data_IF_490932252499
#
_entry.id   IF_490932252499
#
_cell.length_a   1.000
_cell.length_b   1.000
_cell.length_c   1.000
_cell.angle_alpha   90.00
_cell.angle_beta   90.00
_cell.angle_gamma   90.00
#
_symmetry.space_group_name_H-M   'P 1'
#
loop_
_entity.id
_entity.type
_entity.pdbx_description
1 polymer ?
#
# COMPACT_ATOMS: atom_id res chain seq x y z
N UNK A 1 10.86 -21.50 10.11
CA UNK A 1 10.22 -20.16 9.81
C UNK A 1 10.10 -20.34 8.29
N UNK A 2 8.61 -20.33 7.70
CA UNK A 2 8.46 -20.35 6.26
C UNK A 2 8.60 -18.90 5.52
N UNK A 3 9.48 -18.96 4.18
CA UNK A 3 9.99 -17.93 3.44
C UNK A 3 8.54 -17.59 2.89
N UNK A 4 8.28 -16.52 2.64
CA UNK A 4 6.76 -15.51 2.19
C UNK A 4 7.24 -14.96 1.38
N UNK A 5 6.43 -14.85 0.25
CA UNK A 5 5.80 -14.01 -1.06
C UNK A 5 5.86 -12.21 -0.78
N UNK A 6 6.39 -11.65 -0.15
CA UNK A 6 6.38 -9.85 0.56
C UNK A 6 6.33 -9.35 -1.17
N UNK A 7 5.32 -8.20 -0.99
CA UNK A 7 5.24 -7.10 -1.63
C UNK A 7 4.84 -5.71 -1.07
N UNK A 8 6.53 -5.04 -0.89
CA UNK A 8 6.33 -3.85 -0.56
C UNK A 8 6.30 -2.89 -1.74
N UNK A 9 5.02 -1.91 -1.25
CA UNK A 9 4.66 -1.01 -2.39
C UNK A 9 5.01 0.74 -1.69
N UNK A 10 6.32 1.24 -2.35
CA UNK A 10 5.93 2.45 -2.19
C UNK A 10 5.18 3.16 -3.29
N UNK A 11 4.00 4.08 -1.83
CA UNK A 11 2.73 4.85 -2.65
C UNK A 11 3.50 6.38 -2.80
N UNK A 12 4.83 6.31 -2.40
CA UNK A 12 4.79 7.78 -2.75
C UNK A 12 5.23 8.34 -4.38
N UNK A 13 4.73 9.12 -4.87
CA UNK A 13 5.18 9.07 -6.42
C UNK A 13 6.45 10.33 -6.67
N UNK A 14 7.25 10.45 -5.41
CA UNK A 14 8.36 11.35 -5.62
C UNK A 14 9.57 10.13 -6.05
N UNK A 15 10.41 11.06 -6.95
CA UNK A 15 11.52 9.72 -7.55
C UNK A 15 12.53 9.98 -5.93
N UNK A 16 12.92 11.01 -5.17
CA UNK A 16 13.29 10.90 -3.48
C UNK A 16 12.34 11.15 -2.47
N UNK A 17 12.26 10.24 -1.69
CA UNK A 17 11.39 10.48 -0.82
C UNK A 17 11.66 9.75 0.55
N UNK A 18 11.24 10.10 1.60
CA UNK A 18 11.15 9.27 2.94
C UNK A 18 10.56 8.06 2.79
N UNK A 19 9.55 8.03 2.39
CA UNK A 19 8.79 7.02 1.92
C UNK A 19 9.48 5.51 0.94
N UNK A 20 10.35 6.53 0.12
CA UNK A 20 11.69 5.48 -0.98
C UNK A 20 12.03 5.02 0.14
N UNK A 21 12.99 5.48 0.84
CA UNK A 21 14.27 5.14 1.88
C UNK A 21 13.50 3.91 2.58
N UNK A 22 12.18 4.39 3.52
CA UNK A 22 11.77 3.28 4.16
C UNK A 22 11.21 2.02 3.34
N UNK A 23 10.90 2.23 2.52
CA UNK A 23 10.63 0.93 1.43
C UNK A 23 11.89 0.15 1.03
N UNK A 24 12.52 0.51 0.54
CA UNK A 24 14.14 0.06 0.08
C UNK A 24 14.88 -0.43 1.98
N UNK A 25 14.45 0.32 2.79
CA UNK A 25 15.23 -0.30 4.16
C UNK A 25 14.01 -1.81 4.52
N UNK A 26 13.04 -1.71 4.05
CA UNK A 26 11.96 -2.72 4.60
C UNK A 26 12.20 -4.07 3.93
N UNK A 27 12.53 -3.68 2.36
CA UNK A 27 13.23 -4.78 1.53
C UNK A 27 13.97 -5.06 1.74
N UNK A 28 15.28 -4.37 2.01
CA UNK A 28 16.86 -5.09 2.24
C UNK A 28 16.56 -6.20 3.27
N UNK A 29 15.83 -5.63 4.56
CA UNK A 29 15.74 -6.54 5.68
C UNK A 29 14.88 -7.64 5.29
N UNK A 30 13.78 -7.34 4.95
CA UNK A 30 13.01 -8.42 4.40
C UNK A 30 13.17 -9.71 3.60
N UNK A 31 14.35 -9.03 2.63
CA UNK A 31 15.08 -10.28 1.71
C UNK A 31 15.97 -11.57 2.55
N UNK A 32 16.18 -11.17 3.36
CA UNK A 32 17.55 -12.14 4.13
C UNK A 32 16.48 -13.41 4.42
N UNK A 33 15.51 -13.27 4.68
CA UNK A 33 14.37 -14.26 5.02
C UNK A 33 13.27 -14.93 3.91
N UNK A 34 13.03 -13.60 3.45
CA UNK A 34 11.39 -13.53 2.21
C UNK A 34 11.94 -13.54 0.76
N UNK A 35 10.85 -13.80 -0.08
CA UNK A 35 11.08 -13.64 -1.58
C UNK A 35 10.56 -11.95 -1.65
N UNK A 36 11.18 -11.52 -1.79
CA UNK A 36 10.21 -10.05 -1.78
C UNK A 36 10.88 -9.44 -3.34
N UNK A 37 9.26 -8.11 -3.62
CA UNK A 37 9.40 -7.52 -4.65
C UNK A 37 9.04 -6.26 -4.10
N UNK A 38 9.14 -5.03 -5.14
CA UNK A 38 9.33 -3.56 -4.63
C UNK A 38 8.49 -3.39 -5.65
N UNK A 39 7.76 -2.66 -5.44
CA UNK A 39 6.94 -1.35 -6.60
C UNK A 39 7.15 0.15 -6.18
N UNK A 40 7.65 0.71 -6.84
CA UNK A 40 7.63 2.04 -6.60
C UNK A 40 6.36 2.85 -7.43
N UNK A 41 5.41 3.39 -6.87
CA UNK A 41 4.26 4.08 -8.06
C UNK A 41 4.86 4.98 -8.56
N UNK A 42 5.93 5.66 -8.40
CA UNK A 42 6.53 6.91 -8.94
C UNK A 42 6.99 6.24 -10.29
N UNK A 43 7.37 4.98 -10.60
CA UNK A 43 8.19 4.44 -11.86
C UNK A 43 7.07 3.80 -12.58
N UNK A 44 5.92 4.02 -12.56
CA UNK A 44 4.45 3.23 -13.29
C UNK A 44 4.12 4.38 -14.45
N UNK A 45 4.02 3.61 -15.65
CA UNK A 45 3.59 4.35 -16.34
C UNK A 45 1.73 4.69 -16.52
N UNK A 46 1.26 5.09 -16.26
CA UNK A 46 -0.77 4.65 -16.71
C UNK A 46 -1.18 5.45 -16.65
N UNK A 47 -2.99 5.87 -17.73
CA UNK A 47 -3.64 6.94 -16.92
C UNK A 47 -4.16 6.89 -15.42
N UNK A 48 -4.05 8.23 -15.00
CA UNK A 48 -4.27 8.14 -13.58
C UNK A 48 -5.76 8.49 -13.93
N UNK A 49 -6.49 8.74 -14.23
CA UNK A 49 -7.79 8.93 -14.15
C UNK A 49 -8.75 7.76 -14.96
N UNK A 50 -9.91 7.62 -14.60
CA UNK A 50 -10.74 6.54 -15.03
C UNK A 50 -12.10 7.37 -15.67
N UNK A 51 -11.71 7.58 -16.75
CA UNK A 51 -12.33 9.13 -17.26
C UNK A 51 -13.85 8.75 -17.73
N UNK A 52 -13.70 7.32 -18.29
CA UNK A 52 -15.33 6.51 -18.51
C UNK A 52 -15.63 5.55 -17.11
N UNK A 53 -15.25 6.01 -16.24
CA UNK A 53 -15.28 5.12 -14.95
C UNK A 53 -15.75 3.70 -14.96
N UNK A 54 -16.38 2.76 -15.21
CA UNK A 54 -16.66 1.65 -14.74
C UNK A 54 -17.43 1.23 -15.90
N UNK A 55 -18.10 2.19 -16.87
CA UNK A 55 -19.31 1.66 -17.69
C UNK A 55 -18.05 1.38 -18.75
N UNK A 56 -17.25 1.65 -19.22
CA UNK A 56 -16.53 1.13 -20.29
C UNK A 56 -14.96 0.25 -19.62
N UNK A 57 -14.87 -1.10 -20.57
CA UNK A 57 -13.64 -1.86 -19.59
C UNK A 57 -12.05 -1.16 -20.64
N UNK A 58 -11.61 -0.24 -19.75
CA UNK A 58 -10.72 0.29 -20.48
C UNK A 58 -9.41 -1.11 -20.09
N UNK A 59 -8.48 -1.28 -21.40
CA UNK A 59 -7.42 -2.19 -21.06
C UNK A 59 -6.37 -1.62 -20.17
N UNK A 60 -5.66 -2.49 -19.36
CA UNK A 60 -4.79 -1.87 -18.29
C UNK A 60 -3.37 -2.09 -19.12
N UNK A 61 -2.47 -0.80 -19.05
CA UNK A 61 -1.16 -1.13 -19.46
C UNK A 61 -0.31 -1.62 -18.52
N UNK A 62 0.66 -1.89 -19.51
CA UNK A 62 1.70 -2.96 -19.01
C UNK A 62 2.32 -3.01 -17.39
N UNK A 63 2.53 -1.74 -16.83
CA UNK A 63 2.61 -1.45 -15.63
C UNK A 63 1.62 -2.15 -14.44
N UNK A 64 0.32 -1.49 -14.85
CA UNK A 64 -1.00 -2.30 -14.16
C UNK A 64 -1.25 -3.53 -14.12
N UNK A 65 -1.01 -4.13 -15.49
CA UNK A 65 -1.10 -5.91 -15.28
C UNK A 65 0.45 -6.74 -14.43
N UNK A 66 0.95 -5.66 -14.31
CA UNK A 66 2.51 -6.35 -13.62
C UNK A 66 2.20 -5.50 -12.38
N UNK A 67 1.23 -4.91 -11.89
CA UNK A 67 1.17 -4.60 -10.62
C UNK A 67 -0.02 -5.30 -9.96
N UNK A 68 -0.99 -5.96 -11.11
CA UNK A 68 -1.98 -6.65 -10.48
C UNK A 68 -1.02 -8.52 -10.30
N UNK A 69 0.05 -8.78 -11.35
CA UNK A 69 0.04 -9.84 -10.96
C UNK A 69 1.20 -9.74 -9.68
N UNK A 70 1.72 -8.92 -9.63
CA UNK A 70 2.87 -9.05 -8.30
C UNK A 70 1.97 -9.08 -6.67
N UNK A 71 0.21 -8.21 -6.76
CA UNK A 71 -0.70 -8.60 -5.82
C UNK A 71 -0.75 -10.06 -5.77
N UNK A 72 -1.11 -10.76 -6.77
CA UNK A 72 -1.32 -11.98 -6.82
C UNK A 72 -0.33 -12.94 -6.37
N UNK A 73 1.17 -12.58 -6.76
CA UNK A 73 1.91 -13.32 -6.19
C UNK A 73 2.54 -13.20 -4.94
N UNK A 74 1.90 -12.13 -4.14
CA UNK A 74 2.33 -12.00 -2.68
C UNK A 74 1.25 -12.14 -1.87
N UNK A 75 1.99 -12.71 -0.74
CA UNK A 75 1.16 -13.06 0.62
C UNK A 75 0.95 -12.48 1.29
N UNK A 76 1.98 -11.29 1.65
CA UNK A 76 2.24 -10.39 2.51
C UNK A 76 2.00 -8.81 1.69
N UNK A 77 1.57 -7.93 2.10
CA UNK A 77 1.46 -6.61 0.94
C UNK A 77 1.90 -5.99 1.91
N UNK A 78 2.93 -5.03 1.88
CA UNK A 78 3.53 -3.75 2.57
C UNK A 78 3.30 -2.50 2.04
N UNK A 79 2.19 -1.47 2.28
CA UNK A 79 2.28 -0.20 1.68
C UNK A 79 2.86 0.87 2.31
N UNK A 80 3.41 1.77 2.11
CA UNK A 80 4.24 2.53 2.55
C UNK A 80 3.56 3.88 1.67
N UNK A 81 3.08 4.44 2.38
CA UNK A 81 2.52 6.11 1.84
C UNK A 81 2.17 7.51 2.48
N UNK A 82 2.52 8.11 2.33
CA UNK A 82 2.82 9.43 2.66
C UNK A 82 1.12 10.00 3.17
N UNK A 83 0.90 10.77 4.12
CA UNK A 83 -0.75 11.22 4.19
C UNK A 83 -0.52 12.78 3.05
N UNK A 84 -1.30 13.14 2.26
CA UNK A 84 -1.58 14.28 0.90
C UNK A 84 -2.95 14.58 1.39
N UNK A 85 -3.00 15.71 1.87
CA UNK A 85 -4.54 16.20 2.10
C UNK A 85 -5.58 15.34 3.04
N UNK A 86 -4.62 14.65 3.69
CA UNK A 86 -5.70 13.42 4.44
C UNK A 86 -5.77 12.27 4.20
N UNK A 87 -5.62 11.75 2.91
CA UNK A 87 -5.22 10.79 2.24
C UNK A 87 -4.45 10.31 1.37
N UNK A 88 -4.33 9.49 0.36
CA UNK A 88 -3.34 8.35 -0.33
C UNK A 88 -3.14 9.52 -1.56
N UNK A 89 -1.10 9.51 -2.12
CA UNK A 89 -1.02 10.08 -3.03
C UNK A 89 -2.47 10.07 -4.26
N UNK A 90 -2.63 10.99 -5.23
CA UNK A 90 -3.22 10.83 -6.40
C UNK A 90 -3.16 9.34 -7.64
N UNK A 91 -1.78 9.22 -7.76
CA UNK A 91 -0.90 8.47 -9.03
C UNK A 91 -1.39 6.94 -7.92
N UNK A 92 -1.32 7.30 -6.49
CA UNK A 92 -1.46 5.52 -5.97
C UNK A 92 -3.12 5.41 -6.24
N UNK A 93 -3.53 6.19 -5.56
CA UNK A 93 -5.71 6.00 -5.65
C UNK A 93 -6.06 5.66 -7.32
N UNK A 94 -4.99 6.60 -8.29
CA UNK A 94 -5.54 6.41 -9.76
C UNK A 94 -4.83 4.51 -10.53
N UNK A 95 -4.17 3.90 -9.21
CA UNK A 95 -3.44 3.14 -9.42
C UNK A 95 -4.43 2.09 -8.76
N UNK A 96 -5.00 1.81 -8.42
CA UNK A 96 -6.02 1.27 -7.41
C UNK A 96 -7.30 1.22 -8.12
N UNK A 97 -7.48 2.14 -8.37
CA UNK A 97 -8.99 2.48 -9.20
C UNK A 97 -8.96 2.10 -10.68
N UNK A 98 -7.79 2.09 -11.31
CA UNK A 98 -7.72 1.31 -12.48
C UNK A 98 -7.03 -0.46 -12.53
N UNK A 99 -6.74 -0.67 -11.20
CA UNK A 99 -6.27 -1.92 -11.18
C UNK A 99 -7.31 -3.19 -10.45
N UNK A 100 -7.88 -2.09 -9.15
CA UNK A 100 -8.88 -3.20 -7.99
C UNK A 100 -10.25 -3.50 -8.73
N UNK A 101 -10.22 -4.21 -10.14
CA UNK A 101 -11.16 -4.19 -11.10
C UNK A 101 -12.16 -5.42 -10.64
N UNK A 102 -13.51 -5.66 -10.57
CA UNK A 102 -14.27 -6.50 -10.84
C UNK A 102 -13.46 -7.94 -11.85
N UNK A 103 -13.61 -8.88 -11.55
CA UNK A 103 -12.49 -10.16 -11.35
C UNK A 103 -10.94 -10.39 -11.45
N UNK A 104 -10.59 -9.29 -10.47
CA UNK A 104 -9.60 -9.51 -9.96
C UNK A 104 -9.69 -9.39 -8.34
N UNK A 105 -9.99 -8.21 -7.59
CA UNK A 105 -10.06 -7.65 -6.45
C UNK A 105 -11.36 -8.52 -5.85
N UNK A 106 -12.53 -7.88 -6.69
CA UNK A 106 -13.63 -8.67 -6.40
C UNK A 106 -14.40 -9.46 -7.54
N UNK A 107 -15.67 -9.90 -7.04
CA UNK A 107 -16.46 -9.97 -7.92
C UNK A 107 -17.98 -10.65 -7.68
N UNK A 108 -18.81 -9.79 -8.02
CA UNK A 108 -20.22 -10.38 -8.15
C UNK A 108 -20.89 -11.31 -8.53
N UNK A 109 -21.52 -12.32 -7.86
CA UNK A 109 -22.45 -13.16 -8.14
C UNK A 109 -23.55 -12.74 -8.04
N UNK A 110 -24.20 -13.30 -9.61
CA UNK A 110 -25.60 -13.08 -9.70
C UNK A 110 -27.03 -13.56 -8.19
N UNK A 111 -27.64 -12.44 -8.10
CA UNK A 111 -28.12 -12.68 -7.44
C UNK A 111 -27.88 -12.01 -5.80
N UNK A 112 -26.52 -11.88 -5.63
CA UNK A 112 -25.96 -11.68 -4.46
C UNK A 112 -25.15 -10.20 -4.24
N UNK A 113 -25.76 -9.05 -3.41
CA UNK A 113 -25.34 -7.88 -3.23
C UNK A 113 -23.96 -7.78 -2.57
N UNK A 114 -23.74 -8.59 -2.03
CA UNK A 114 -21.93 -8.53 -1.24
C UNK A 114 -21.06 -9.16 -2.13
N UNK A 115 -20.00 -8.62 -2.64
CA UNK A 115 -19.36 -9.45 -3.56
C UNK A 115 -18.42 -10.17 -3.03
N UNK A 116 -17.85 -11.41 -3.96
CA UNK A 116 -17.15 -12.39 -3.36
C UNK A 116 -15.68 -11.39 -3.49
N UNK A 117 -15.09 -11.75 -2.47
CA UNK A 117 -13.11 -11.10 -2.05
C UNK A 117 -12.62 -12.04 -3.05
N UNK A 118 -11.51 -11.27 -4.04
CA UNK A 118 -11.26 -12.19 -4.92
C UNK A 118 -9.36 -12.49 -4.01
N UNK A 119 -9.11 -11.37 -3.17
CA UNK A 119 -7.84 -11.67 -2.72
C UNK A 119 -7.48 -11.73 -1.18
N UNK A 120 -8.43 -12.83 -0.71
CA UNK A 120 -8.38 -13.45 0.65
C UNK A 120 -7.12 -14.55 0.31
N UNK A 121 -6.46 -14.77 2.09
CA UNK A 121 -5.50 -15.67 2.21
C UNK A 121 -4.23 -14.75 2.41
N UNK A 122 -4.24 -13.26 2.19
CA UNK A 122 -3.53 -12.44 2.42
C UNK A 122 -3.57 -11.33 3.44
N UNK A 123 -1.99 -10.93 4.00
CA UNK A 123 -1.56 -9.97 4.95
C UNK A 123 -1.33 -8.44 4.70
N UNK A 124 -1.57 -7.89 5.21
CA UNK A 124 -1.20 -6.48 4.73
C UNK A 124 -0.46 -5.80 6.14
N UNK A 125 0.70 -4.62 5.93
CA UNK A 125 0.67 -4.08 6.87
C UNK A 125 0.92 -2.24 6.06
N UNK A 126 0.63 -1.23 7.10
CA UNK A 126 0.52 -0.22 6.67
C UNK A 126 1.93 0.78 7.46
N UNK A 127 2.24 1.79 6.61
CA UNK A 127 3.46 2.44 7.24
C UNK A 127 3.19 3.59 6.26
N UNK A 128 2.82 4.82 7.21
CA UNK A 128 2.56 6.41 7.11
C UNK A 128 3.29 7.15 8.11
N UNK A 129 3.67 8.08 6.84
CA UNK A 129 4.54 9.01 6.85
C UNK A 129 3.53 10.60 6.82
N UNK A 130 3.53 11.21 7.56
CA UNK A 130 2.51 12.72 7.85
C UNK A 130 3.42 13.81 8.81
N UNK A 131 3.22 14.46 8.02
CA UNK A 131 3.60 16.49 8.81
C UNK A 131 2.70 16.50 9.69
N UNK A 132 1.29 16.26 10.21
CA UNK A 132 0.90 16.35 11.36
C UNK A 132 1.02 15.22 12.57
N UNK A 133 1.23 15.64 13.84
CA UNK A 133 1.92 14.68 14.87
C UNK A 133 0.48 13.22 14.69
N UNK A 134 1.17 12.13 14.34
CA UNK A 134 0.60 10.79 14.78
C UNK A 134 -0.85 10.96 15.25
N UNK A 135 -0.83 11.39 16.67
CA UNK A 135 -1.45 11.01 17.53
C UNK A 135 -2.79 11.90 16.93
N UNK A 136 -2.32 12.87 17.03
CA UNK A 136 -3.72 14.14 16.21
C UNK A 136 -4.69 13.80 14.56
N UNK A 137 -3.78 13.01 14.19
CA UNK A 137 -4.00 12.60 12.55
C UNK A 137 -4.75 11.40 13.36
N UNK A 138 -4.62 10.46 14.28
CA UNK A 138 -5.77 9.47 14.41
C UNK A 138 -6.62 9.29 14.97
N UNK A 139 -6.54 10.49 16.36
CA UNK A 139 -7.68 10.31 17.08
C UNK A 139 -8.55 12.03 16.81
N UNK A 140 -7.77 12.82 16.25
CA UNK A 140 -8.64 13.95 16.12
C UNK A 140 -9.13 14.36 14.68
N UNK A 141 -8.23 14.23 13.84
CA UNK A 141 -8.46 13.90 12.17
C UNK A 141 -9.11 13.28 11.79
N UNK A 142 -9.32 11.57 12.50
CA UNK A 142 -10.77 10.76 12.31
C UNK A 142 -9.87 9.76 11.14
N UNK A 143 -8.12 9.59 11.34
CA UNK A 143 -7.28 8.39 10.54
C UNK A 143 -7.95 7.95 9.00
N UNK A 144 -8.26 9.47 8.13
CA UNK A 144 -8.82 9.08 6.88
C UNK A 144 -7.99 7.97 6.18
N UNK A 145 -6.82 7.85 5.78
CA UNK A 145 -5.63 6.98 5.23
C UNK A 145 -6.20 5.77 5.70
N UNK A 146 -5.51 5.74 6.69
CA UNK A 146 -6.40 4.00 7.55
C UNK A 146 -7.38 3.34 6.94
N UNK A 147 -8.48 4.32 7.25
CA UNK A 147 -9.92 3.94 6.96
C UNK A 147 -10.07 3.81 5.27
N UNK A 148 -9.49 4.41 4.70
CA UNK A 148 -9.38 4.36 3.58
C UNK A 148 -8.78 2.76 2.87
N UNK A 149 -7.36 3.17 3.14
CA UNK A 149 -6.71 1.80 2.64
C UNK A 149 -7.59 0.32 3.42
N UNK A 150 -7.62 0.12 4.47
CA UNK A 150 -8.28 -0.89 5.74
C UNK A 150 -9.35 -1.59 4.94
N UNK A 151 -10.31 -0.47 4.91
CA UNK A 151 -12.12 -0.42 4.74
C UNK A 151 -12.09 -0.86 3.61
N UNK A 152 -12.13 0.12 2.69
CA UNK A 152 -12.41 0.88 1.42
C UNK A 152 -11.71 -0.64 0.46
N UNK A 153 -10.46 -0.40 0.73
CA UNK A 153 -9.59 -1.13 -0.27
C UNK A 153 -9.31 -2.55 -0.01
N UNK A 154 -8.61 -2.84 1.14
CA UNK A 154 -7.91 -3.93 1.76
C UNK A 154 -8.73 -4.86 2.19
N UNK A 155 -9.81 -4.81 2.77
CA UNK A 155 -10.74 -5.69 3.39
C UNK A 155 -11.80 -5.96 2.45
N UNK A 156 -12.01 -4.80 1.54
CA UNK A 156 -13.10 -5.18 0.50
C UNK A 156 -12.58 -6.14 -0.43
N UNK A 157 -11.18 -6.25 -0.51
CA UNK A 157 -10.66 -7.29 -2.03
C UNK A 157 -10.32 -9.00 -1.14
N UNK A 158 -10.68 -8.75 0.64
CA UNK A 158 -10.27 -9.46 1.52
C UNK A 158 -8.45 -9.78 1.87
N UNK A 159 -8.12 -8.74 1.74
CA UNK A 159 -6.27 -8.81 2.25
C UNK A 159 -6.70 -8.17 3.71
N UNK A 160 -6.21 -9.02 4.77
CA UNK A 160 -6.40 -8.81 6.51
C UNK A 160 -5.13 -8.08 6.59
N UNK A 161 -5.59 -6.37 7.03
CA UNK A 161 -4.59 -5.75 7.63
C UNK A 161 -4.11 -6.19 9.04
N UNK A 162 -2.71 -6.29 9.08
CA UNK A 162 -2.20 -6.96 10.66
C UNK A 162 -1.61 -5.65 11.09
N UNK A 163 -1.32 -4.56 10.70
CA UNK A 163 -0.26 -3.94 11.70
C UNK A 163 -0.79 -2.47 10.91
N UNK A 164 -0.31 -0.97 11.35
CA UNK A 164 -0.09 -0.07 11.17
C UNK A 164 0.59 1.03 12.06
N UNK A 165 1.89 1.28 11.31
CA UNK A 165 2.69 1.93 11.99
C UNK A 165 2.68 3.57 11.84
N UNK A 166 2.80 4.87 12.04
CA UNK A 166 2.87 6.14 11.15
C UNK A 166 4.16 6.81 12.35
N UNK A 167 4.87 7.56 11.45
CA UNK A 167 6.30 8.55 11.34
C UNK A 167 5.79 9.99 11.32
N UNK A 168 5.98 10.83 12.20
CA UNK A 168 5.76 12.05 11.66
C UNK A 168 5.79 12.85 13.26
N UNK A 169 5.74 13.95 12.97
CA UNK A 169 6.10 14.96 11.45
C UNK A 169 7.27 14.92 10.87
N UNK A 170 6.72 14.84 9.87
CA UNK A 170 8.11 14.55 9.01
C UNK A 170 8.59 15.84 7.96
N UNK A 171 8.05 16.74 8.48
CA UNK A 171 8.47 18.28 8.11
C UNK A 171 10.07 19.03 9.42
N UNK A 172 9.38 18.61 10.42
CA UNK A 172 10.20 18.76 11.62
C UNK A 172 11.29 17.85 11.73
N UNK A 173 11.63 16.74 10.91
CA UNK A 173 12.40 15.33 11.42
C UNK A 173 13.78 15.51 10.66
N UNK A 174 14.80 15.91 11.58
CA UNK A 174 16.28 15.75 11.64
C UNK A 174 16.68 14.43 11.01
N UNK A 175 18.14 14.21 11.01
CA UNK A 175 18.81 13.02 10.68
C UNK A 175 18.44 12.05 11.42
N UNK A 176 18.51 12.34 12.86
CA UNK A 176 18.47 11.44 14.03
C UNK A 176 17.03 10.73 13.77
N UNK A 177 15.86 11.60 13.86
CA UNK A 177 14.80 10.52 13.78
C UNK A 177 14.32 9.88 12.84
N UNK A 178 14.85 10.17 11.49
CA UNK A 178 14.64 9.27 10.68
C UNK A 178 15.51 8.08 10.49
N UNK A 179 16.63 8.27 10.89
CA UNK A 179 17.54 6.80 11.14
C UNK A 179 16.78 5.80 12.49
N UNK A 180 16.14 6.51 13.48
CA UNK A 180 15.30 5.62 14.54
C UNK A 180 14.22 5.17 13.78
N UNK A 181 13.45 5.68 12.74
CA UNK A 181 11.65 5.24 11.60
C UNK A 181 12.84 4.20 10.86
N UNK A 182 14.03 4.40 10.57
CA UNK A 182 14.42 2.91 9.52
C UNK A 182 14.49 1.98 10.39
N UNK A 183 15.51 2.41 11.62
CA UNK A 183 15.38 0.99 12.18
C UNK A 183 14.01 -0.17 12.96
N UNK A 184 12.93 1.20 13.22
CA UNK A 184 11.51 0.80 13.43
C UNK A 184 11.28 -0.33 12.17
N UNK A 185 11.45 0.47 10.90
CA UNK A 185 11.23 -0.44 9.40
C UNK A 185 11.62 -1.41 9.64
N UNK A 186 12.67 -1.86 10.28
CA UNK A 186 13.77 -2.64 10.41
C UNK A 186 13.32 -4.01 11.09
N UNK A 187 12.75 -3.36 12.27
CA UNK A 187 12.39 -4.08 12.98
C UNK A 187 10.91 -5.00 12.59
N UNK A 188 10.38 -4.31 12.15
CA UNK A 188 8.92 -4.88 11.30
C UNK A 188 8.94 -5.65 10.53
N UNK A 189 10.03 -5.45 9.12
CA UNK A 189 10.70 -6.55 8.48
C UNK A 189 11.10 -7.77 9.26
N UNK A 190 11.83 -8.05 10.69
CA UNK A 190 12.25 -8.58 10.72
C UNK A 190 10.79 -9.91 11.47
N UNK A 191 9.38 -9.21 11.82
CA UNK A 191 8.54 -9.64 11.82
C UNK A 191 7.57 -10.20 11.58
N UNK A 192 7.61 -10.87 10.07
CA UNK A 192 6.90 -11.08 9.07
C UNK A 192 6.80 -12.53 9.95
N UNK A 193 5.30 -13.18 9.93
CA UNK A 193 5.06 -14.46 10.25
C UNK A 193 4.78 -15.32 9.38
#
# INVERSE_FOLDING_TARGET
MFMKKVLVINANPKPTSLCKSLAEQYTSVATDKHSVEQINIGDLNFAISLDEGYDKIIALEPDLVDFQKKIQWSEHVVIISPVWWGTIPAKFKGAIDRAFLPGFSFKYADGKSIPEKLLKGRTSELIITLDTPPFWYKYVKGNAIYKQLKHSILDFSGIKNTSSTYFGPVINSNRDNRKVWLNKVAALANRIK
#
